data_IF_491726484838
#
_entry.id   IF_491726484838
#
_cell.length_a   1.000
_cell.length_b   1.000
_cell.length_c   1.000
_cell.angle_alpha   90.00
_cell.angle_beta   90.00
_cell.angle_gamma   90.00
#
_symmetry.space_group_name_H-M   'P 1'
#
loop_
_entity.id
_entity.type
_entity.pdbx_description
1 polymer ?
#
# COMPACT_ATOMS: atom_id res chain seq x y z
N UNK A 1 -6.84 -1.89 -13.18
CA UNK A 1 -6.41 -2.81 -12.01
C UNK A 1 -5.66 -3.03 -11.65
N UNK A 2 -4.28 -3.35 -12.59
CA UNK A 2 -3.62 -4.24 -12.34
C UNK A 2 -2.02 -3.61 -11.78
N UNK A 3 -1.94 -1.86 -12.02
CA UNK A 3 -0.48 -1.08 -11.35
C UNK A 3 -0.29 -1.42 -10.38
N UNK A 4 -1.38 -1.85 -9.48
CA UNK A 4 -0.46 -1.33 -7.78
C UNK A 4 -0.39 -2.43 -7.49
N UNK A 5 -0.35 -3.70 -8.04
CA UNK A 5 -0.07 -4.87 -6.80
C UNK A 5 1.46 -5.01 -7.68
N UNK A 6 1.41 -5.02 -9.19
CA UNK A 6 2.91 -5.07 -9.93
C UNK A 6 4.01 -4.18 -8.99
N UNK A 7 3.23 -2.57 -8.48
CA UNK A 7 4.39 -1.64 -7.69
C UNK A 7 4.57 -1.92 -6.42
N UNK A 8 3.33 -3.09 -5.82
CA UNK A 8 3.94 -3.58 -4.58
C UNK A 8 4.99 -4.59 -4.59
N UNK A 9 5.06 -6.04 -5.69
CA UNK A 9 5.59 -6.88 -6.03
C UNK A 9 7.21 -6.39 -6.32
N UNK A 10 7.04 -5.12 -7.01
CA UNK A 10 9.09 -4.88 -7.36
C UNK A 10 8.76 -3.44 -6.36
N UNK A 11 8.13 -3.38 -4.90
CA UNK A 11 8.38 -2.79 -3.61
C UNK A 11 9.89 -3.09 -2.99
N UNK A 12 11.12 -2.44 -3.12
CA UNK A 12 11.99 -2.96 -2.28
C UNK A 12 11.73 -2.59 -0.58
N UNK A 13 12.59 -3.93 -0.04
CA UNK A 13 12.48 -4.01 1.24
C UNK A 13 12.54 -3.14 2.16
N UNK A 14 12.57 -1.97 2.29
CA UNK A 14 12.16 -0.75 3.26
C UNK A 14 11.33 0.33 2.11
N UNK A 15 11.50 0.16 1.38
CA UNK A 15 10.16 1.15 0.49
C UNK A 15 8.83 1.20 0.56
N UNK A 16 8.15 2.28 0.21
CA UNK A 16 6.85 3.04 0.45
C UNK A 16 6.29 3.49 -0.88
N UNK A 17 5.08 2.76 -1.24
CA UNK A 17 3.92 3.08 -2.02
C UNK A 17 3.08 4.04 -2.26
N UNK A 18 2.92 5.78 -2.26
CA UNK A 18 2.25 5.89 -2.29
C UNK A 18 1.28 6.31 -3.63
N UNK A 19 0.12 5.81 -3.69
CA UNK A 19 -1.43 5.90 -4.51
C UNK A 19 -1.81 6.67 -3.84
N UNK A 20 -2.43 7.87 -5.17
CA UNK A 20 -3.43 8.42 -5.51
C UNK A 20 -4.83 7.73 -5.76
N UNK A 21 -5.91 7.93 -5.32
CA UNK A 21 -6.82 6.97 -5.67
C UNK A 21 -8.30 7.83 -5.37
N UNK A 22 -9.44 8.01 -6.50
CA UNK A 22 -10.69 9.25 -6.35
C UNK A 22 -11.26 8.22 -5.47
N UNK A 23 -10.86 7.07 -5.57
CA UNK A 23 -12.39 5.64 -4.83
C UNK A 23 -11.78 4.71 -3.57
N UNK A 24 -12.31 4.49 -3.16
CA UNK A 24 -12.12 2.84 -2.16
C UNK A 24 -11.21 1.26 -3.17
N UNK A 25 -9.92 1.46 -2.79
CA UNK A 25 -9.39 0.28 -3.62
C UNK A 25 -10.09 -1.37 -2.27
N UNK A 26 -10.62 -1.28 -2.48
CA UNK A 26 -11.69 -2.13 -1.66
C UNK A 26 -10.64 -4.01 -1.85
N UNK A 27 -10.64 -4.20 -2.77
CA UNK A 27 -9.89 -5.71 -3.08
C UNK A 27 -8.17 -5.32 -2.69
N UNK A 28 -7.67 -4.13 -2.24
CA UNK A 28 -6.19 -4.22 -2.01
C UNK A 28 -6.07 -3.96 -0.36
N UNK A 29 -7.23 -3.97 0.48
CA UNK A 29 -6.70 -4.01 1.46
C UNK A 29 -6.62 -5.58 1.87
N UNK A 30 -7.53 -6.64 1.27
CA UNK A 30 -6.93 -7.60 1.60
C UNK A 30 -5.66 -8.42 1.52
N UNK A 31 -5.35 -7.96 0.02
CA UNK A 31 -3.83 -8.31 -0.36
C UNK A 31 -2.88 -8.18 0.88
N UNK A 32 -3.06 -6.40 1.37
CA UNK A 32 -1.97 -5.75 2.03
C UNK A 32 -2.00 -6.66 3.53
N UNK A 33 -3.54 -6.96 4.00
CA UNK A 33 -3.19 -7.77 5.06
C UNK A 33 -2.44 -9.11 5.00
N UNK A 34 -2.67 -9.90 4.32
CA UNK A 34 -2.63 -10.89 3.82
C UNK A 34 -0.98 -11.17 3.42
N UNK A 35 -0.18 -10.35 2.84
CA UNK A 35 1.21 -10.31 2.72
C UNK A 35 2.02 -9.45 3.84
N UNK A 36 1.22 -8.78 4.75
CA UNK A 36 1.90 -8.06 6.00
C UNK A 36 1.87 -6.67 5.35
N UNK A 37 1.86 -6.25 4.69
CA UNK A 37 2.33 -4.86 4.62
C UNK A 37 1.24 -3.88 5.65
N UNK A 38 2.18 -2.71 5.96
CA UNK A 38 1.41 -1.93 6.74
C UNK A 38 0.52 -0.76 5.49
N UNK A 39 -0.71 -0.30 5.71
CA UNK A 39 -1.32 1.05 4.98
C UNK A 39 -2.15 1.95 5.50
N UNK A 40 -1.92 3.14 5.24
CA UNK A 40 -2.89 4.09 5.73
C UNK A 40 -3.06 5.08 4.50
N UNK A 41 -4.49 5.31 5.00
CA UNK A 41 -5.47 6.36 4.01
C UNK A 41 -5.84 7.44 4.32
N UNK A 42 -5.31 8.17 4.17
CA UNK A 42 -5.68 9.88 4.03
C UNK A 42 -6.80 10.39 3.08
N UNK A 43 -7.98 10.82 4.20
CA UNK A 43 -8.28 12.19 3.09
C UNK A 43 -7.69 13.25 2.07
N UNK A 44 -7.47 13.67 1.01
CA UNK A 44 -7.32 14.90 0.72
C UNK A 44 -8.36 15.76 0.46
N UNK A 45 -8.22 16.43 0.76
CA UNK A 45 -9.20 17.96 0.42
C UNK A 45 -9.54 18.40 -1.08
N UNK A 46 -9.33 17.27 -1.59
CA UNK A 46 -9.67 17.28 -2.99
C UNK A 46 -10.83 16.41 -3.75
N UNK A 47 -11.06 15.60 -2.37
CA UNK A 47 -12.01 14.31 -2.91
C UNK A 47 -11.11 13.02 -3.15
N UNK A 48 -10.19 13.15 -3.41
CA UNK A 48 -9.57 11.72 -3.60
C UNK A 48 -8.65 11.15 -2.10
N UNK A 49 -8.12 10.00 -2.08
CA UNK A 49 -7.65 9.46 -0.86
C UNK A 49 -6.10 8.77 -1.38
N UNK A 50 -5.13 9.82 -0.01
CA UNK A 50 -3.90 8.86 -0.60
C UNK A 50 -3.82 7.55 0.29
N UNK A 51 -3.26 6.74 -0.18
CA UNK A 51 -3.53 5.61 0.22
C UNK A 51 -1.68 5.37 0.07
N UNK A 52 -0.80 5.31 1.58
CA UNK A 52 0.39 5.33 1.96
C UNK A 52 0.80 3.92 2.25
N UNK A 53 1.21 2.77 1.57
CA UNK A 53 1.97 1.64 1.74
C UNK A 53 3.12 1.12 2.17
N UNK A 54 3.56 0.10 2.91
CA UNK A 54 5.47 0.37 3.01
C UNK A 54 5.06 -0.97 3.50
N UNK A 55 6.57 -1.85 3.56
CA UNK A 55 6.62 -2.98 4.00
C UNK A 55 6.61 -2.78 5.73
N UNK A 56 6.64 -3.67 6.73
CA UNK A 56 7.10 -3.70 8.10
C UNK A 56 8.21 -4.73 7.33
N UNK A 57 9.80 -4.45 7.58
CA UNK A 57 10.81 -4.99 8.06
C UNK A 57 10.41 -5.97 9.06
N UNK A 58 10.07 -7.34 8.30
CA UNK A 58 10.11 -8.34 8.86
C UNK A 58 11.33 -8.42 9.87
N UNK A 59 11.40 -8.01 11.07
CA UNK A 59 12.25 -8.04 12.26
C UNK A 59 13.08 -9.52 11.87
N UNK A 60 14.16 -9.70 11.16
CA UNK A 60 14.99 -10.45 10.85
C UNK A 60 15.89 -10.80 12.00
N UNK A 61 15.50 -11.35 13.46
CA UNK A 61 16.09 -12.14 14.37
C UNK A 61 17.16 -13.00 13.39
N UNK A 62 18.38 -12.25 13.44
CA UNK A 62 20.17 -13.03 13.57
C UNK A 62 20.59 -12.14 14.03
#
# INVERSE_FOLDING_TARGET
MVRILEALDTLPERGSLRVLIDREPHPLYRVLERYEFRHRTCPTGDGRYELLIWQVPLSSAA
#
